data_IF_333591683807
#
_entry.id   IF_333591683807
#
_cell.length_a   1.000
_cell.length_b   1.000
_cell.length_c   1.000
_cell.angle_alpha   90.00
_cell.angle_beta   90.00
_cell.angle_gamma   90.00
#
_symmetry.space_group_name_H-M   'P 1'
#
loop_
_entity.id
_entity.type
_entity.pdbx_description
1 polymer ?
#
# COMPACT_ATOMS: atom_id res chain seq x y z
N UNK A 1 23.85 -11.50 -2.95
CA UNK A 1 23.01 -10.30 -3.79
C UNK A 1 21.65 -10.22 -3.67
N UNK A 2 20.68 -9.53 -3.48
CA UNK A 2 19.51 -9.40 -3.60
C UNK A 2 18.63 -10.05 -4.24
N UNK A 3 17.49 -11.47 -4.01
CA UNK A 3 16.75 -11.74 -5.45
C UNK A 3 16.34 -10.54 -6.20
N UNK A 4 16.07 -10.80 -7.67
CA UNK A 4 15.49 -9.81 -8.03
C UNK A 4 14.31 -9.25 -8.04
N UNK A 5 13.53 -10.31 -7.96
CA UNK A 5 12.12 -10.34 -7.10
C UNK A 5 12.05 -9.02 -6.16
N UNK A 6 13.11 -8.91 -4.89
CA UNK A 6 12.56 -8.35 -3.79
C UNK A 6 13.44 -6.55 -4.61
N UNK A 7 14.07 -6.91 -5.83
CA UNK A 7 14.58 -5.11 -6.31
C UNK A 7 13.50 -4.59 -6.50
N UNK A 8 12.51 -5.64 -7.54
CA UNK A 8 11.34 -5.09 -8.60
C UNK A 8 10.56 -5.09 -7.26
N UNK A 9 10.08 -5.39 -6.44
CA UNK A 9 8.89 -4.96 -5.18
C UNK A 9 9.73 -4.02 -4.45
N UNK A 10 10.65 -3.09 -3.84
CA UNK A 10 11.53 -2.59 -3.60
C UNK A 10 10.98 -1.12 -4.76
N UNK A 11 11.32 -1.25 -5.98
CA UNK A 11 10.76 0.08 -7.35
C UNK A 11 9.80 -0.23 -6.85
N UNK A 12 8.96 -0.86 -6.69
CA UNK A 12 7.30 -0.58 -6.75
C UNK A 12 6.79 0.18 -6.02
N UNK A 13 7.40 -0.50 -5.00
CA UNK A 13 7.08 0.35 -3.17
C UNK A 13 7.00 2.08 -4.02
N UNK A 14 8.82 2.49 -3.94
CA UNK A 14 9.11 3.46 -3.87
C UNK A 14 8.29 4.66 -5.16
N UNK A 15 7.72 4.50 -6.49
CA UNK A 15 6.86 4.68 -6.94
C UNK A 15 5.33 4.98 -6.32
N UNK A 16 5.40 4.04 -5.91
CA UNK A 16 3.32 3.87 -5.03
C UNK A 16 3.75 4.90 -3.64
N UNK A 17 4.94 5.08 -3.17
CA UNK A 17 4.60 5.53 -2.15
C UNK A 17 4.36 7.44 -1.98
N UNK A 18 4.60 8.29 -3.02
CA UNK A 18 4.13 9.15 -3.32
C UNK A 18 2.55 9.74 -3.63
N UNK A 19 1.96 8.64 -4.21
CA UNK A 19 0.64 8.45 -4.14
C UNK A 19 -0.14 8.32 -3.07
N UNK A 20 0.57 7.58 -2.30
CA UNK A 20 -0.07 7.30 -0.70
C UNK A 20 0.28 8.60 -0.14
N UNK A 21 1.66 9.28 -0.15
CA UNK A 21 1.61 10.61 0.80
C UNK A 21 0.96 11.85 0.04
N UNK A 22 -0.32 11.47 -0.45
CA UNK A 22 -1.22 12.63 -0.24
C UNK A 22 -2.39 12.53 0.09
N UNK A 23 -2.24 11.15 0.59
CA UNK A 23 -3.72 11.14 1.76
C UNK A 23 -3.33 10.88 3.26
N UNK A 24 -4.05 12.11 3.66
CA UNK A 24 -3.49 12.70 5.01
C UNK A 24 -4.37 11.67 6.07
N UNK A 25 -5.28 10.79 5.72
CA UNK A 25 -6.57 10.40 6.47
C UNK A 25 -5.13 8.73 6.54
N UNK A 26 -3.81 8.66 5.99
CA UNK A 26 -3.62 7.72 6.41
C UNK A 26 -2.04 7.57 6.64
N UNK A 27 -1.39 7.39 7.52
CA UNK A 27 -0.04 7.03 8.38
C UNK A 27 0.04 5.57 7.41
N UNK A 28 1.60 5.42 7.35
CA UNK A 28 2.34 4.30 7.12
C UNK A 28 2.56 3.70 8.52
N UNK A 29 2.63 2.24 9.00
CA UNK A 29 2.98 1.72 9.91
C UNK A 29 3.35 0.15 9.84
N UNK A 30 4.44 -0.47 10.96
CA UNK A 30 4.72 -1.54 11.11
C UNK A 30 6.28 -1.74 9.92
N UNK A 31 6.54 -3.08 9.78
CA UNK A 31 8.17 -3.08 9.72
C UNK A 31 8.73 -2.35 8.23
N UNK A 32 7.42 -1.90 7.62
CA UNK A 32 7.78 -0.58 6.11
C UNK A 32 8.04 0.10 6.71
N UNK A 33 7.33 0.94 7.79
CA UNK A 33 7.70 2.39 7.61
C UNK A 33 8.94 2.74 8.95
N UNK A 34 9.32 1.35 9.53
CA UNK A 34 10.39 1.42 10.21
C UNK A 34 11.75 1.26 9.49
N UNK A 35 11.85 0.14 8.12
CA UNK A 35 12.94 -0.02 7.65
C UNK A 35 13.00 1.37 6.34
N UNK A 36 12.43 1.96 5.81
CA UNK A 36 12.44 2.79 4.98
C UNK A 36 12.54 4.22 5.90
N UNK A 37 12.02 4.47 6.75
CA UNK A 37 12.36 6.11 7.54
C UNK A 37 12.87 6.09 9.26
N UNK A 38 13.09 5.19 9.46
CA UNK A 38 13.65 5.24 10.92
C UNK A 38 14.71 4.40 11.08
N UNK A 39 15.13 3.27 10.58
CA UNK A 39 16.09 2.37 10.94
C UNK A 39 16.74 1.66 10.33
N UNK A 40 18.04 1.84 9.30
CA UNK A 40 18.40 0.99 8.98
C UNK A 40 18.63 -0.77 9.16
N UNK A 41 17.48 -1.83 9.07
CA UNK A 41 17.57 -2.95 9.68
C UNK A 41 17.95 -3.86 8.49
N UNK A 42 18.50 -4.59 8.48
CA UNK A 42 18.78 -5.56 7.92
C UNK A 42 18.34 -6.47 6.79
N UNK A 43 16.88 -5.82 6.74
CA UNK A 43 15.42 -6.65 6.54
C UNK A 43 14.32 -6.04 5.39
N UNK A 44 14.33 -6.22 4.29
CA UNK A 44 13.29 -5.55 3.36
C UNK A 44 11.99 -6.05 3.73
N UNK A 45 11.45 -5.00 3.66
CA UNK A 45 9.62 -5.04 4.48
C UNK A 45 8.95 -4.29 3.51
N UNK A 46 8.39 -4.84 2.14
CA UNK A 46 8.51 -4.32 1.19
C UNK A 46 6.58 -4.00 1.02
N UNK A 47 5.45 -4.80 2.09
CA UNK A 47 4.06 -4.88 1.96
C UNK A 47 3.52 -3.14 2.83
N UNK A 48 3.13 -2.56 2.37
CA UNK A 48 2.31 -1.34 3.23
C UNK A 48 1.46 -1.77 3.86
N UNK A 49 1.58 -1.37 5.75
CA UNK A 49 0.40 -1.51 6.03
C UNK A 49 -0.13 -0.25 6.31
N UNK A 50 -0.85 0.71 6.24
CA UNK A 50 -1.46 2.00 6.55
C UNK A 50 -2.55 2.05 7.86
N UNK A 51 -2.75 3.01 8.57
CA UNK A 51 -3.58 3.08 9.43
C UNK A 51 -4.34 4.53 9.69
N UNK A 52 -5.59 4.32 9.51
CA UNK A 52 -6.54 5.36 8.76
C UNK A 52 -6.79 5.94 10.49
N UNK A 53 -6.48 7.62 10.33
CA UNK A 53 -6.31 8.42 11.39
C UNK A 53 -7.70 8.83 11.61
N UNK A 54 -8.56 9.07 10.75
CA UNK A 54 -10.29 10.12 11.55
C UNK A 54 -10.66 8.94 12.34
N UNK A 55 -10.75 9.67 13.22
CA UNK A 55 -11.95 8.95 14.53
C UNK A 55 -13.45 8.51 13.99
N UNK A 56 -14.10 7.81 13.82
CA UNK A 56 -15.31 7.41 13.28
C UNK A 56 -15.73 6.38 13.51
N UNK A 57 -17.16 6.28 13.89
CA UNK A 57 -17.93 5.04 13.92
C UNK A 57 -17.36 4.04 13.03
N UNK A 58 -17.14 2.63 13.61
CA UNK A 58 -16.56 1.51 12.35
C UNK A 58 -17.35 1.29 11.34
N UNK A 59 -18.48 1.51 10.96
CA UNK A 59 -18.58 1.27 9.51
C UNK A 59 -18.76 2.55 8.79
N UNK A 60 -18.36 3.29 9.47
CA UNK A 60 -18.46 4.91 8.72
C UNK A 60 -16.36 4.66 8.39
N UNK A 61 -15.90 4.23 8.88
CA UNK A 61 -14.53 4.38 9.05
C UNK A 61 -14.60 3.03 7.81
N UNK A 62 -14.94 2.25 7.22
CA UNK A 62 -14.71 1.30 6.59
C UNK A 62 -14.94 1.93 5.45
N UNK A 63 -16.00 2.56 5.08
CA UNK A 63 -16.81 3.27 3.99
C UNK A 63 -15.38 4.08 3.06
N UNK A 64 -15.14 5.04 4.17
CA UNK A 64 -14.11 6.30 3.93
C UNK A 64 -12.83 5.45 3.68
N UNK A 65 -12.53 4.59 4.28
CA UNK A 65 -11.02 3.74 3.53
C UNK A 65 -10.76 3.45 2.34
N UNK A 66 -12.63 2.64 2.50
CA UNK A 66 -12.75 1.82 0.82
C UNK A 66 -13.09 2.67 -0.30
N UNK A 67 -13.69 4.12 -0.20
CA UNK A 67 -13.29 5.11 -1.33
C UNK A 67 -12.07 5.85 -1.34
N UNK A 68 -11.33 6.02 -0.51
CA UNK A 68 -9.91 6.19 -0.43
C UNK A 68 -8.81 5.30 -1.52
N UNK A 69 -8.96 4.30 -1.22
CA UNK A 69 -8.01 2.93 -1.55
C UNK A 69 -9.02 3.01 -3.38
N UNK A 70 -10.51 3.01 -3.45
CA UNK A 70 -10.92 3.18 -4.83
C UNK A 70 -10.23 4.05 -5.72
N UNK A 71 -9.92 5.56 -4.90
CA UNK A 71 -9.34 6.53 -5.54
C UNK A 71 -8.31 6.31 -5.72
N UNK A 72 -7.22 5.66 -5.07
CA UNK A 72 -5.76 5.81 -5.04
C UNK A 72 -5.11 4.43 -6.06
N UNK A 73 -6.14 3.48 -6.07
CA UNK A 73 -6.31 2.59 -7.28
C UNK A 73 -6.18 3.05 -8.69
N UNK A 74 -7.06 4.15 -8.96
CA UNK A 74 -7.73 5.00 -10.45
C UNK A 74 -5.97 5.59 -10.52
N UNK A 75 -5.56 6.59 -9.31
CA UNK A 75 -4.33 7.62 -9.47
C UNK A 75 -3.28 6.48 -9.69
N UNK A 76 -3.10 5.42 -9.16
CA UNK A 76 -2.03 4.66 -9.56
C UNK A 76 -2.07 3.93 -10.59
N UNK A 77 -3.26 3.35 -11.38
CA UNK A 77 -3.23 2.55 -12.49
C UNK A 77 -2.99 3.96 -13.69
N UNK A 78 -3.57 4.94 -13.43
CA UNK A 78 -3.64 5.95 -15.00
C UNK A 78 -2.17 6.85 -14.84
N UNK A 79 -1.25 6.89 -13.51
CA UNK A 79 -0.07 6.88 -13.43
C UNK A 79 1.11 6.07 -14.24
N UNK A 80 0.98 4.72 -13.63
CA UNK A 80 1.61 3.70 -13.43
C UNK A 80 1.66 2.73 -14.54
N UNK A 81 1.22 2.97 -15.61
CA UNK A 81 1.16 1.88 -17.11
C UNK A 81 1.84 1.08 -16.80
N UNK A 82 3.11 0.59 -16.09
CA UNK A 82 3.88 -0.91 -16.53
C UNK A 82 3.73 -1.82 -15.38
N UNK A 83 2.28 -1.30 -14.30
CA UNK A 83 2.03 -1.94 -13.06
C UNK A 83 0.35 -2.34 -13.41
N UNK A 84 0.22 -3.40 -13.02
CA UNK A 84 -0.79 -4.03 -12.93
C UNK A 84 -1.77 -3.44 -11.42
N UNK A 85 -2.99 -3.08 -11.17
CA UNK A 85 -3.18 -2.40 -10.17
C UNK A 85 -4.62 -2.79 -9.84
N UNK A 86 -5.05 -3.93 -8.88
CA UNK A 86 -6.27 -4.96 -8.60
C UNK A 86 -6.62 -4.66 -7.22
N UNK A 87 -7.77 -4.26 -6.89
CA UNK A 87 -8.22 -4.92 -5.36
C UNK A 87 -8.75 -5.82 -4.97
N UNK A 88 -8.73 -6.03 -4.08
CA UNK A 88 -9.02 -7.39 -3.04
C UNK A 88 -9.49 -7.72 -1.94
N UNK A 89 -11.06 -8.14 -1.81
CA UNK A 89 -11.82 -8.45 -0.11
C UNK A 89 -10.88 -9.49 0.33
N UNK A 90 -10.11 -9.56 1.20
CA UNK A 90 -10.25 -10.39 2.50
C UNK A 90 -11.58 -11.13 2.63
N UNK A 91 -11.18 -12.27 3.49
CA UNK A 91 -12.97 -13.29 3.44
C UNK A 91 -13.62 -12.73 4.96
N UNK A 92 -12.35 -12.04 5.65
CA UNK A 92 -13.03 -11.39 6.75
C UNK A 92 -12.94 -9.74 7.21
N UNK A 93 -12.79 -9.24 5.43
CA UNK A 93 -12.67 -7.72 5.66
C UNK A 93 -13.20 -6.96 5.47
N UNK A 94 -13.99 -5.69 5.82
CA UNK A 94 -14.78 -4.99 5.56
C UNK A 94 -13.84 -4.10 4.57
N UNK A 95 -12.83 -3.86 4.47
CA UNK A 95 -11.73 -2.64 3.78
C UNK A 95 -11.27 -3.37 3.01
N UNK A 96 -11.40 -2.84 1.31
CA UNK A 96 -10.22 -3.55 0.41
C UNK A 96 -8.66 -3.22 0.38
N UNK A 97 -8.55 -4.31 0.13
CA UNK A 97 -6.71 -4.36 -0.15
C UNK A 97 -6.39 -4.05 -1.73
N UNK A 98 -5.29 -3.61 -1.93
CA UNK A 98 -4.48 -2.96 -3.30
C UNK A 98 -3.42 -3.82 -3.40
N UNK A 99 -3.41 -4.27 -5.03
CA UNK A 99 -2.39 -4.67 -5.05
C UNK A 99 -1.79 -4.21 -6.26
N UNK A 100 -0.41 -3.97 -6.38
CA UNK A 100 0.39 -3.38 -7.61
C UNK A 100 1.63 -4.15 -7.73
N UNK A 101 1.45 -4.84 -9.00
CA UNK A 101 2.08 -6.53 -9.73
C UNK A 101 2.87 -5.45 -11.08
N UNK A 102 4.33 -5.84 -10.70
CA UNK A 102 4.89 -6.12 -11.95
C UNK A 102 5.19 -7.32 -12.58
N UNK A 103 6.19 -7.23 -13.23
CA UNK A 103 6.65 -8.62 -14.10
C UNK A 103 7.14 -9.68 -13.15
N UNK A 104 7.35 -9.69 -12.15
CA UNK A 104 7.60 -10.90 -11.31
C UNK A 104 7.41 -11.00 -10.01
N UNK A 105 6.83 -10.06 -9.28
CA UNK A 105 6.59 -9.36 -8.07
C UNK A 105 5.63 -8.34 -8.00
N UNK A 106 4.97 -8.50 -6.64
CA UNK A 106 3.80 -7.40 -6.61
C UNK A 106 3.90 -7.14 -4.86
N UNK A 107 3.42 -5.64 -4.74
CA UNK A 107 3.43 -5.30 -3.42
C UNK A 107 2.10 -5.17 -2.90
N UNK A 108 1.86 -5.30 -1.84
CA UNK A 108 0.14 -5.03 -0.86
C UNK A 108 0.15 -3.96 -0.41
N UNK A 109 -0.66 -3.29 -0.37
CA UNK A 109 -1.33 -1.94 0.19
C UNK A 109 -2.13 -2.43 1.32
N UNK A 110 -2.55 -2.06 2.46
CA UNK A 110 -3.39 -3.14 2.95
C UNK A 110 -3.84 -1.77 4.27
N UNK A 111 -4.77 -1.35 4.21
CA UNK A 111 -5.50 0.02 5.29
C UNK A 111 -6.58 -1.02 6.36
N UNK A 112 -5.98 -0.56 7.81
CA UNK A 112 -6.44 -1.05 8.99
C UNK A 112 -6.73 0.10 9.71
#
# INVERSE_FOLDING_TARGET
MFKEKYIEQVNILLRVLPFISRYREFAIKGGTAVNFFIFPVLRLSVDIDLCYLPVHAREESFEKMNRLILVLKKEIGNSLHEYSVHMSRSKNANVYKLFVAGKQSAIKIEPK
#
